data_IF_256331188847
#
_entry.id   IF_256331188847
#
_cell.length_a   1.000
_cell.length_b   1.000
_cell.length_c   1.000
_cell.angle_alpha   90.00
_cell.angle_beta   90.00
_cell.angle_gamma   90.00
#
_symmetry.space_group_name_H-M   'P 1'
#
loop_
_entity.id
_entity.type
_entity.pdbx_description
1 polymer ?
#
# COMPACT_ATOMS: atom_id res chain seq x y z
N UNK A 1 -22.40 7.00 3.15
CA UNK A 1 -20.98 7.30 3.36
C UNK A 1 -20.51 7.12 4.36
N UNK A 2 -19.51 5.47 4.76
CA UNK A 2 -19.33 5.22 6.04
C UNK A 2 -17.49 5.87 5.77
N UNK A 3 -17.61 6.45 6.67
CA UNK A 3 -16.26 7.78 7.21
C UNK A 3 -15.46 6.19 7.77
N UNK A 4 -14.47 5.68 7.43
CA UNK A 4 -13.41 5.21 7.69
C UNK A 4 -12.65 5.89 8.80
N UNK A 5 -12.41 4.90 10.23
CA UNK A 5 -11.47 5.66 10.96
C UNK A 5 -10.30 5.32 10.84
N UNK A 6 -9.27 6.36 10.44
CA UNK A 6 -7.97 6.11 10.18
C UNK A 6 -7.29 5.40 12.38
N UNK A 7 -8.20 5.89 13.32
CA UNK A 7 -7.68 4.64 14.34
C UNK A 7 -7.34 3.44 14.51
N UNK A 8 -8.14 2.63 13.75
CA UNK A 8 -8.11 1.25 13.32
C UNK A 8 -7.09 0.38 12.73
N UNK A 9 -6.39 1.49 12.67
CA UNK A 9 -5.22 0.13 11.21
C UNK A 9 -4.31 -0.16 12.09
N UNK A 10 -4.61 -1.85 11.78
CA UNK A 10 -3.93 -2.70 12.57
C UNK A 10 -2.16 -3.06 11.30
N UNK A 11 -1.35 -2.28 12.05
CA UNK A 11 0.47 -2.64 11.41
C UNK A 11 0.12 -4.38 11.87
N UNK A 12 0.24 -5.45 11.33
CA UNK A 12 0.42 -7.06 11.65
C UNK A 12 1.76 -7.20 11.23
N UNK A 13 2.28 -6.83 12.38
CA UNK A 13 4.34 -7.18 12.57
C UNK A 13 3.37 -9.35 12.64
N UNK A 14 4.51 -9.73 12.16
CA UNK A 14 3.80 -11.19 11.79
C UNK A 14 3.50 -12.33 13.13
N UNK A 15 1.97 -12.14 13.22
CA UNK A 15 1.71 -13.21 14.11
C UNK A 15 -0.16 -13.19 13.55
N UNK A 16 0.06 -14.61 13.53
CA UNK A 16 -1.36 -15.32 13.26
C UNK A 16 -2.39 -14.50 14.08
N UNK A 17 -3.11 -13.50 14.04
CA UNK A 17 -4.36 -13.61 14.66
C UNK A 17 -5.24 -13.00 13.61
N UNK A 18 -6.68 -13.91 13.70
CA UNK A 18 -7.84 -14.08 12.81
C UNK A 18 -8.64 -12.90 13.33
N UNK A 19 -9.02 -12.84 12.33
CA UNK A 19 -10.39 -11.86 11.69
C UNK A 19 -10.77 -10.99 12.74
N UNK A 20 -11.10 -9.10 12.53
CA UNK A 20 -11.50 -8.57 13.39
C UNK A 20 -13.16 -9.09 12.92
N UNK A 21 -14.14 -9.37 13.35
CA UNK A 21 -15.64 -9.47 13.47
C UNK A 21 -16.13 -8.76 14.13
N UNK A 22 -15.75 -7.87 14.76
CA UNK A 22 -16.51 -7.19 16.37
C UNK A 22 -16.09 -5.59 16.16
N UNK A 23 -15.95 -4.77 14.88
CA UNK A 23 -16.57 -3.70 14.90
C UNK A 23 -17.81 -2.69 14.58
N UNK A 24 -18.48 -3.70 13.63
CA UNK A 24 -19.50 -3.64 13.58
C UNK A 24 -20.86 -4.80 13.67
N UNK A 25 -21.60 -5.06 14.92
CA UNK A 25 -22.64 -5.80 14.92
C UNK A 25 -22.72 -6.20 16.18
N UNK A 26 -24.55 -5.78 16.72
CA UNK A 26 -24.72 -6.39 17.75
C UNK A 26 -25.07 -8.19 18.22
N UNK A 27 -24.02 -8.93 19.53
CA UNK A 27 -24.71 -10.37 19.74
C UNK A 27 -25.98 -10.26 19.75
N UNK A 28 -26.03 -11.54 18.84
CA UNK A 28 -27.44 -12.09 18.95
C UNK A 28 -26.70 -13.45 18.96
N UNK A 29 -26.94 -14.25 20.11
CA UNK A 29 -26.82 -15.49 20.08
C UNK A 29 -27.54 -16.52 19.77
N UNK A 30 -27.22 -17.76 18.73
CA UNK A 30 -27.71 -17.94 18.68
C UNK A 30 -26.94 -19.58 17.89
N UNK A 31 -27.71 -21.07 18.16
CA UNK A 31 -27.17 -22.59 18.79
C UNK A 31 -25.81 -22.82 17.80
N UNK A 32 -24.81 -23.36 18.44
CA UNK A 32 -24.04 -24.56 17.88
C UNK A 32 -24.38 -25.53 16.56
N UNK A 33 -24.27 -25.41 15.62
CA UNK A 33 -23.98 -26.43 14.67
C UNK A 33 -23.95 -25.85 12.92
N UNK A 34 -22.47 -25.83 12.54
CA UNK A 34 -22.41 -26.20 11.28
C UNK A 34 -21.04 -26.03 11.17
N UNK A 35 -20.52 -27.66 11.24
CA UNK A 35 -18.89 -27.56 10.24
C UNK A 35 -19.46 -27.47 8.93
N UNK A 36 -19.57 -26.24 8.21
CA UNK A 36 -19.31 -25.60 6.95
C UNK A 36 -18.51 -25.16 6.32
N UNK A 37 -17.14 -25.45 5.85
CA UNK A 37 -16.74 -24.65 5.20
C UNK A 37 -16.41 -23.86 5.82
N UNK A 38 -15.30 -23.02 6.57
CA UNK A 38 -14.91 -21.68 6.35
C UNK A 38 -13.87 -21.12 5.15
N UNK A 39 -14.39 -21.48 4.09
CA UNK A 39 -13.64 -20.56 3.43
C UNK A 39 -13.35 -19.28 4.15
N UNK A 40 -12.18 -18.86 4.55
CA UNK A 40 -12.21 -17.48 4.97
C UNK A 40 -12.04 -16.50 3.72
N UNK A 41 -13.00 -16.19 3.39
CA UNK A 41 -12.76 -14.75 2.62
C UNK A 41 -11.87 -13.51 3.15
N UNK A 42 -10.89 -13.90 2.65
CA UNK A 42 -9.71 -13.10 2.97
C UNK A 42 -10.02 -11.49 1.91
N UNK A 43 -9.96 -10.76 2.62
CA UNK A 43 -9.81 -9.33 1.54
C UNK A 43 -9.63 -9.31 0.36
N UNK A 44 -9.93 -8.38 -0.68
CA UNK A 44 -8.89 -8.66 -1.85
C UNK A 44 -7.34 -7.95 -1.62
N UNK A 45 -7.69 -6.54 -0.74
CA UNK A 45 -6.11 -6.16 -0.41
C UNK A 45 -5.43 -7.28 0.65
N UNK A 46 -5.94 -8.20 1.35
CA UNK A 46 -5.17 -9.09 2.25
C UNK A 46 -4.60 -10.03 0.97
N UNK A 47 -5.57 -10.32 0.20
CA UNK A 47 -5.10 -11.85 -0.59
C UNK A 47 -3.75 -11.36 -1.90
N UNK A 48 -4.36 -9.29 -2.36
CA UNK A 48 -2.66 -9.07 -2.60
C UNK A 48 -1.58 -9.05 -2.09
N UNK A 49 -1.28 -8.86 -0.50
CA UNK A 49 -0.20 -8.28 -0.27
C UNK A 49 0.40 -9.51 0.17
N UNK A 50 -0.35 -10.80 0.57
CA UNK A 50 -0.08 -12.43 0.91
C UNK A 50 1.02 -12.86 -0.40
N UNK A 51 0.32 -12.54 -1.51
CA UNK A 51 0.81 -12.76 -3.00
C UNK A 51 2.50 -12.03 -3.13
N UNK A 52 2.31 -11.14 -2.94
CA UNK A 52 3.86 -10.20 -2.77
C UNK A 52 5.62 -10.63 -1.89
N UNK A 53 6.04 -11.19 -2.95
CA UNK A 53 7.25 -11.13 -2.39
C UNK A 53 8.36 -10.08 -1.33
N UNK A 54 7.60 -10.23 -0.32
CA UNK A 54 7.51 -8.92 0.55
C UNK A 54 9.44 -8.88 0.74
N UNK A 55 10.19 -9.93 1.25
CA UNK A 55 11.82 -9.90 1.59
C UNK A 55 12.24 -9.35 -0.22
N UNK A 56 11.94 -9.52 -0.90
CA UNK A 56 12.33 -8.98 -1.88
C UNK A 56 12.38 -7.63 -2.34
N UNK A 57 10.91 -7.17 -2.22
CA UNK A 57 10.35 -5.95 -2.08
C UNK A 57 11.64 -5.07 -0.77
N UNK A 58 11.95 -5.64 0.52
CA UNK A 58 12.71 -5.04 1.29
C UNK A 58 14.06 -5.19 0.85
N UNK A 59 14.72 -5.95 0.24
CA UNK A 59 16.00 -6.22 -0.27
C UNK A 59 15.89 -4.78 -1.14
N UNK A 60 15.38 -5.04 -2.42
CA UNK A 60 15.27 -3.35 -3.42
C UNK A 60 14.96 -2.46 -2.80
N UNK A 61 14.08 -1.96 -1.65
CA UNK A 61 14.09 -0.83 -0.84
C UNK A 61 15.55 -0.84 0.07
N UNK A 62 15.89 -1.46 0.51
CA UNK A 62 17.20 -1.17 1.05
C UNK A 62 18.38 -0.72 0.60
N UNK A 63 18.73 -1.90 -1.25
CA UNK A 63 19.58 -1.39 -1.99
C UNK A 63 19.58 -0.07 -2.44
N UNK A 64 18.30 0.67 -2.82
CA UNK A 64 18.11 1.61 -3.48
C UNK A 64 18.35 2.66 -2.59
N UNK A 65 17.63 2.69 -0.91
CA UNK A 65 18.68 3.83 -0.09
C UNK A 65 19.59 3.91 0.19
N UNK A 66 20.35 2.61 0.16
CA UNK A 66 21.73 2.46 0.27
C UNK A 66 22.78 3.53 -0.86
N UNK A 67 22.11 3.38 -1.89
CA UNK A 67 22.61 4.35 -3.03
C UNK A 67 22.15 5.68 -2.79
N UNK A 68 21.09 5.95 -2.22
CA UNK A 68 20.26 7.50 -2.09
C UNK A 68 20.53 7.97 -0.83
N UNK A 69 20.85 9.57 -0.40
CA UNK A 69 20.47 9.92 1.01
C UNK A 69 20.52 9.52 2.26
N UNK A 70 19.66 8.23 2.43
CA UNK A 70 19.68 7.37 3.55
C UNK A 70 19.68 6.32 3.32
N UNK A 71 20.76 5.81 3.98
CA UNK A 71 21.18 4.21 3.97
C UNK A 71 21.20 3.19 5.32
N UNK A 72 20.58 4.29 6.14
CA UNK A 72 19.71 3.21 7.03
C UNK A 72 18.58 3.27 7.57
N UNK A 73 17.99 3.13 6.11
CA UNK A 73 16.85 2.28 6.00
C UNK A 73 16.11 1.29 5.95
N UNK A 74 15.70 0.64 7.31
CA UNK A 74 16.07 -1.14 7.15
C UNK A 74 14.82 -1.71 6.55
N UNK A 75 13.40 -0.64 6.92
CA UNK A 75 11.86 -1.29 6.54
C UNK A 75 11.22 -0.08 6.64
N UNK A 76 9.90 -0.38 6.72
CA UNK A 76 8.58 0.69 6.27
C UNK A 76 7.43 -0.22 5.69
N UNK A 77 6.19 0.28 5.75
CA UNK A 77 5.27 -0.23 5.80
C UNK A 77 4.23 -0.19 4.41
N UNK A 78 3.81 -1.05 3.62
CA UNK A 78 2.96 -0.85 2.73
C UNK A 78 1.82 -1.40 2.92
N UNK A 79 1.06 -0.46 2.28
CA UNK A 79 -0.53 -0.08 2.49
C UNK A 79 -1.13 -0.45 1.03
N UNK A 80 -2.30 -0.94 0.98
CA UNK A 80 -3.48 -1.35 -0.35
C UNK A 80 -4.51 -1.25 0.12
N UNK A 81 -4.92 -0.16 -0.72
CA UNK A 81 -6.36 -0.20 -1.03
C UNK A 81 -7.12 -0.69 -2.49
N UNK A 82 -7.54 -1.61 -2.35
CA UNK A 82 -8.70 -1.98 -4.08
C UNK A 82 -9.80 -1.57 -3.72
N UNK A 83 -10.46 -0.90 -4.76
CA UNK A 83 -12.09 -0.27 -4.79
C UNK A 83 -12.37 -0.99 -6.35
N UNK A 84 -13.57 -1.47 -6.05
CA UNK A 84 -14.47 -1.11 -7.20
C UNK A 84 -15.26 -0.12 -7.96
N UNK A 85 -15.08 -0.29 -9.47
CA UNK A 85 -15.29 1.03 -10.02
C UNK A 85 -16.86 1.36 -10.09
N UNK A 86 -17.83 0.00 -9.87
CA UNK A 86 -19.03 0.05 -10.39
C UNK A 86 -19.79 -0.38 -8.97
N UNK A 87 -19.34 -0.65 -7.68
CA UNK A 87 -19.99 -0.40 -6.42
C UNK A 87 -19.44 0.45 -5.54
N UNK A 88 -18.14 0.56 -5.71
CA UNK A 88 -17.83 1.76 -5.02
C UNK A 88 -16.74 1.05 -3.71
N UNK A 89 -17.41 -0.36 -3.90
CA UNK A 89 -16.93 -0.65 -2.50
C UNK A 89 -14.93 -0.81 -2.63
N UNK A 90 -14.69 -0.83 -1.69
CA UNK A 90 -13.25 -0.48 -0.82
C UNK A 90 -12.51 -1.53 0.84
N UNK A 91 -11.35 -2.51 -0.22
CA UNK A 91 -10.96 -3.25 1.17
C UNK A 91 -9.30 -2.65 1.03
N UNK A 92 -8.74 -2.22 2.05
CA UNK A 92 -7.84 -1.74 2.67
C UNK A 92 -7.38 -2.78 3.63
N UNK A 93 -5.73 -2.70 3.24
CA UNK A 93 -5.06 -3.57 4.27
C UNK A 93 -3.28 -3.03 4.35
N UNK A 94 -2.69 -3.59 5.24
CA UNK A 94 -1.91 -2.85 5.41
C UNK A 94 -0.29 -3.84 5.76
N UNK A 95 1.12 -4.03 5.64
CA UNK A 95 1.87 -5.15 6.13
C UNK A 95 3.13 -4.44 6.04
N UNK A 96 3.68 -5.09 7.18
CA UNK A 96 5.11 -4.76 7.36
C UNK A 96 6.55 -4.81 6.29
N UNK A 97 7.36 -4.17 5.84
CA UNK A 97 8.05 -4.47 4.73
C UNK A 97 9.50 -4.48 5.18
N UNK A 98 10.69 -5.28 5.93
CA UNK A 98 11.46 -5.43 6.49
C UNK A 98 11.56 -4.68 7.56
N UNK A 99 12.64 -4.63 8.47
CA UNK A 99 12.76 -3.73 10.05
C UNK A 99 12.24 -2.52 10.19
N UNK A 100 10.96 -1.80 9.56
CA UNK A 100 10.50 -1.21 10.64
C UNK A 100 10.73 -0.45 11.72
N UNK A 101 11.45 -1.34 12.49
CA UNK A 101 11.38 -0.23 14.11
C UNK A 101 10.06 0.29 14.52
N UNK A 102 10.59 0.90 15.33
CA UNK A 102 9.31 1.54 16.34
C UNK A 102 8.93 2.20 16.01
N UNK A 103 9.00 2.60 14.04
CA UNK A 103 7.73 3.83 13.64
C UNK A 103 7.11 3.11 12.82
N UNK A 104 6.89 1.86 12.55
CA UNK A 104 5.87 0.98 12.13
C UNK A 104 4.69 1.56 12.25
N UNK A 105 4.13 2.29 13.09
CA UNK A 105 2.93 2.83 13.17
C UNK A 105 2.30 4.11 12.83
N UNK A 106 3.72 4.57 12.71
CA UNK A 106 3.85 6.42 11.81
C UNK A 106 4.06 5.41 10.53
N UNK A 107 4.46 5.08 9.96
CA UNK A 107 4.73 4.40 8.81
C UNK A 107 3.20 3.90 8.12
N UNK A 108 2.78 3.41 8.93
CA UNK A 108 1.29 2.62 8.48
C UNK A 108 0.18 3.92 8.39
N UNK A 109 -0.28 4.56 9.43
CA UNK A 109 -0.61 5.86 9.09
C UNK A 109 -0.44 6.83 8.24
N UNK A 110 0.79 6.92 7.91
CA UNK A 110 1.72 7.93 6.62
C UNK A 110 0.73 7.37 5.40
N UNK A 111 1.05 5.79 5.06
CA UNK A 111 0.89 4.91 4.25
C UNK A 111 -0.72 4.90 3.68
N UNK A 112 -1.42 4.98 4.95
CA UNK A 112 -3.11 4.99 4.97
C UNK A 112 -3.71 6.50 4.55
N UNK A 113 -3.03 7.86 4.88
CA UNK A 113 -2.97 8.94 4.55
C UNK A 113 -3.08 9.12 2.99
N UNK A 114 -1.96 8.24 2.71
CA UNK A 114 -1.46 9.12 1.14
C UNK A 114 -2.33 8.75 0.27
N UNK A 115 -2.91 6.97 0.79
CA UNK A 115 -4.15 6.26 -0.25
C UNK A 115 -5.62 7.31 0.49
N UNK A 116 -5.66 7.58 1.41
CA UNK A 116 -7.32 7.87 1.58
C UNK A 116 -7.53 9.35 0.49
N UNK A 117 -5.90 10.23 0.89
CA UNK A 117 -5.92 11.58 -0.19
C UNK A 117 -5.94 11.39 -1.34
N UNK A 118 -5.25 10.54 -1.78
CA UNK A 118 -5.72 9.83 -3.73
C UNK A 118 -6.34 9.63 -3.86
N UNK A 119 -7.22 9.08 -3.16
CA UNK A 119 -9.13 8.26 -3.26
C UNK A 119 -10.21 9.42 -3.21
N UNK A 120 -9.39 10.77 -2.69
CA UNK A 120 -10.29 11.77 -2.28
C UNK A 120 -10.27 12.33 -3.57
N UNK A 121 -9.22 12.86 -4.19
CA UNK A 121 -8.33 13.52 -4.98
C UNK A 121 -9.21 12.87 -6.68
N UNK A 122 -9.42 12.02 -5.96
CA UNK A 122 -10.03 11.05 -7.70
C UNK A 122 -11.23 10.99 -7.60
N UNK A 123 -11.97 11.04 -6.76
CA UNK A 123 -13.52 11.15 -6.49
C UNK A 123 -13.84 12.45 -6.81
N UNK A 124 -12.87 13.78 -6.52
CA UNK A 124 -12.89 14.89 -6.85
C UNK A 124 -12.78 15.36 -8.53
N UNK A 125 -12.78 14.52 -9.39
CA UNK A 125 -12.67 14.25 -10.71
C UNK A 125 -10.96 14.48 -11.04
N UNK A 126 -10.28 14.56 -10.16
CA UNK A 126 -8.59 14.40 -10.29
C UNK A 126 -7.83 13.27 -11.24
N UNK A 127 -7.94 13.24 -12.27
CA UNK A 127 -7.98 11.99 -12.74
C UNK A 127 -6.12 11.13 -12.94
N UNK A 128 -5.45 12.17 -13.49
CA UNK A 128 -4.22 11.95 -13.66
C UNK A 128 -3.12 12.20 -12.99
N UNK A 129 -3.32 12.24 -11.52
CA UNK A 129 -2.30 12.26 -10.20
C UNK A 129 -1.46 10.52 -10.24
N UNK A 130 -0.65 10.27 -9.89
CA UNK A 130 0.77 9.37 -9.58
C UNK A 130 1.09 10.37 -8.45
N UNK A 131 0.71 9.86 -7.36
CA UNK A 131 1.30 10.77 -6.05
C UNK A 131 2.37 11.71 -5.90
N UNK A 132 3.54 11.70 -6.81
CA UNK A 132 4.34 13.07 -7.46
C UNK A 132 3.87 13.95 -7.82
N UNK A 133 2.49 14.11 -8.12
CA UNK A 133 2.35 15.48 -8.91
C UNK A 133 0.64 15.80 -7.91
N UNK A 134 0.42 14.94 -6.86
CA UNK A 134 -0.30 16.00 -5.93
C UNK A 134 0.48 17.04 -4.67
N UNK A 135 1.89 16.62 -4.65
CA UNK A 135 2.41 17.59 -4.32
C UNK A 135 2.07 18.94 -4.89
N UNK A 136 1.25 19.96 -3.98
CA UNK A 136 1.28 21.59 -3.94
C UNK A 136 2.75 22.13 -3.26
N UNK A 137 3.99 22.00 -4.48
CA UNK A 137 4.89 22.96 -3.71
C UNK A 137 4.62 24.06 -2.79
N UNK A 138 3.73 24.61 -3.08
CA UNK A 138 3.07 26.32 -2.61
C UNK A 138 2.71 26.15 -1.65
N UNK A 139 2.28 24.46 -0.82
CA UNK A 139 1.56 24.99 0.21
C UNK A 139 2.53 24.86 1.82
N UNK A 140 1.87 25.75 2.44
CA UNK A 140 2.93 26.02 3.92
C UNK A 140 2.93 24.71 4.49
N UNK A 141 2.35 23.63 4.89
CA UNK A 141 2.79 22.69 5.72
C UNK A 141 3.78 21.99 5.18
N UNK A 142 4.99 21.57 5.25
CA UNK A 142 5.83 20.74 4.64
C UNK A 142 5.52 19.07 4.29
N UNK A 143 4.41 19.19 4.81
CA UNK A 143 4.02 17.55 4.88
C UNK A 143 3.18 17.63 3.41
N UNK A 144 2.70 18.54 3.26
CA UNK A 144 1.59 18.96 1.90
C UNK A 144 2.53 19.50 1.14
N UNK A 145 3.71 19.31 0.81
CA UNK A 145 4.70 19.60 -0.53
C UNK A 145 5.39 18.46 -0.72
N UNK A 146 5.45 17.70 -0.35
CA UNK A 146 5.90 16.24 -0.17
C UNK A 146 4.90 15.07 -0.40
N UNK A 147 4.45 14.74 -1.52
CA UNK A 147 3.53 13.66 -2.31
C UNK A 147 4.13 12.54 -3.10
N UNK A 148 5.00 11.60 -2.24
CA UNK A 148 5.41 10.62 -3.24
C UNK A 148 5.19 9.06 -2.00
N UNK A 149 5.56 8.30 -2.38
CA UNK A 149 5.05 6.68 -2.45
C UNK A 149 3.71 6.28 -2.18
N UNK A 150 2.30 6.80 -3.01
CA UNK A 150 1.40 5.99 -3.40
C UNK A 150 1.05 6.44 -4.68
N UNK A 151 0.32 5.14 -5.78
CA UNK A 151 0.22 5.42 -7.09
C UNK A 151 -1.24 4.52 -7.10
N UNK A 152 -1.84 4.69 -8.14
CA UNK A 152 -2.50 4.11 -8.56
C UNK A 152 -2.75 3.68 -9.88
N UNK A 153 -3.10 2.02 -10.05
CA UNK A 153 -3.39 1.29 -10.81
C UNK A 153 -4.94 0.94 -11.09
N UNK A 154 -4.83 0.60 -12.59
CA UNK A 154 -6.01 0.04 -12.85
C UNK A 154 -5.67 -1.38 -13.38
N UNK A 155 -6.75 -2.04 -12.81
CA UNK A 155 -6.61 -3.72 -13.27
C UNK A 155 -8.15 -3.48 -13.83
N UNK A 156 -8.61 -4.06 -14.74
CA UNK A 156 -10.03 -4.51 -15.01
C UNK A 156 -10.94 -3.56 -14.49
N UNK A 157 -12.11 -3.91 -13.55
CA UNK A 157 -12.66 -2.53 -13.25
C UNK A 157 -12.32 -2.26 -11.66
N UNK A 158 -11.22 -2.41 -11.36
CA UNK A 158 -10.93 -1.92 -10.03
C UNK A 158 -9.90 -1.09 -9.83
N UNK A 159 -9.73 -0.08 -9.02
CA UNK A 159 -9.19 0.71 -8.95
C UNK A 159 -7.85 0.22 -7.54
N UNK A 160 -6.71 -0.18 -7.96
CA UNK A 160 -5.47 -0.34 -7.00
C UNK A 160 -4.59 1.11 -6.45
N UNK A 161 -4.68 1.59 -4.91
CA UNK A 161 -4.21 2.22 -4.44
C UNK A 161 -2.86 1.22 -3.14
N UNK A 162 -1.83 1.60 -4.26
CA UNK A 162 -0.61 1.59 -3.44
C UNK A 162 0.23 2.31 -3.25
N UNK A 163 0.42 1.87 -1.46
CA UNK A 163 1.37 3.30 -0.94
C UNK A 163 2.69 2.09 -0.02
N UNK A 164 3.74 2.91 0.33
CA UNK A 164 5.02 2.58 0.90
C UNK A 164 5.13 3.39 1.50
N UNK A 165 5.63 3.57 3.13
CA UNK A 165 5.98 4.30 3.28
C UNK A 165 7.48 4.29 4.41
N UNK A 166 8.55 4.63 4.31
CA UNK A 166 9.82 4.24 5.46
C UNK A 166 10.99 4.46 4.40
N UNK A 167 11.30 4.40 3.40
CA UNK A 167 11.97 5.28 2.62
C UNK A 167 12.26 6.48 1.91
N UNK A 168 12.87 7.48 1.67
CA UNK A 168 12.90 8.68 0.69
C UNK A 168 11.12 8.47 -0.23
N UNK A 169 11.02 9.97 -0.71
CA UNK A 169 9.58 9.72 -0.93
C UNK A 169 9.91 9.30 -2.54
N UNK A 170 10.96 9.55 -3.22
CA UNK A 170 11.11 9.31 -4.43
C UNK A 170 11.27 7.73 -4.09
N UNK A 171 11.94 6.95 -3.65
CA UNK A 171 12.48 5.87 -3.45
C UNK A 171 10.93 5.09 -2.95
N UNK A 172 10.03 5.04 -2.37
CA UNK A 172 9.00 4.85 -1.40
C UNK A 172 7.70 4.58 -3.36
N UNK A 173 7.83 5.59 -4.07
CA UNK A 173 7.35 5.49 -5.70
C UNK A 173 7.39 4.18 -6.34
N UNK A 174 9.20 4.53 -6.52
CA UNK A 174 9.86 3.56 -7.36
C UNK A 174 9.24 1.92 -6.78
N UNK A 175 9.23 1.74 -5.69
CA UNK A 175 8.56 0.56 -5.04
C UNK A 175 7.71 0.45 -5.51
N UNK A 176 6.66 1.03 -4.96
CA UNK A 176 5.12 1.14 -5.69
C UNK A 176 4.93 0.70 -7.16
N UNK A 177 5.64 1.73 -7.58
CA UNK A 177 5.45 1.54 -9.73
C UNK A 177 5.94 0.19 -9.75
N UNK A 178 7.38 -0.39 -9.21
CA UNK A 178 7.53 -1.54 -9.67
C UNK A 178 7.08 -3.13 -9.26
N UNK A 179 6.00 -2.48 -7.85
CA UNK A 179 5.11 -3.53 -7.14
C UNK A 179 4.05 -3.99 -8.28
N UNK A 180 3.63 -2.46 -8.69
CA UNK A 180 2.35 -2.87 -9.70
C UNK A 180 2.41 -3.28 -10.78
N UNK A 181 3.70 -2.62 -11.52
CA UNK A 181 4.25 -3.65 -12.46
C UNK A 181 4.68 -5.08 -12.67
N UNK A 182 4.66 -5.76 -11.70
CA UNK A 182 5.39 -7.15 -11.18
C UNK A 182 3.88 -7.88 -10.99
N UNK A 183 2.61 -7.26 -10.43
CA UNK A 183 1.46 -7.59 -10.41
C UNK A 183 0.53 -7.29 -11.50
N UNK A 184 1.60 -7.46 -12.95
CA UNK A 184 0.45 -6.87 -13.96
C UNK A 184 -0.45 -5.79 -14.29
N UNK A 185 -0.81 -4.70 -12.98
CA UNK A 185 -1.59 -3.71 -13.12
C UNK A 185 -1.11 -2.74 -14.17
N UNK A 186 -2.10 -1.88 -14.47
CA UNK A 186 -2.23 -0.87 -15.29
C UNK A 186 -0.80 0.19 -14.73
N UNK A 187 0.00 0.53 -15.10
CA UNK A 187 0.72 2.11 -14.34
C UNK A 187 -0.38 3.07 -14.88
N UNK A 188 0.65 4.15 -13.96
CA UNK A 188 -0.17 5.65 -14.07
C UNK A 188 0.50 5.82 -15.60
N UNK A 189 -0.67 6.74 -16.39
CA UNK A 189 0.45 6.92 -17.70
C UNK A 189 1.18 8.39 -17.02
N UNK A 190 2.16 7.84 -17.58
CA UNK A 190 3.67 9.43 -18.20
C UNK A 190 4.31 9.38 -16.91
N UNK A 191 4.06 8.42 -15.77
CA UNK A 191 5.00 7.94 -14.66
C UNK A 191 6.59 7.83 -15.04
N UNK A 192 7.19 8.69 -14.74
CA UNK A 192 8.75 8.51 -14.90
C UNK A 192 9.55 8.93 -14.16
N UNK A 193 10.66 8.19 -13.23
CA UNK A 193 11.77 8.44 -12.56
C UNK A 193 12.88 7.65 -12.67
N UNK A 194 13.72 8.29 -12.60
CA UNK A 194 15.19 7.75 -13.19
C UNK A 194 15.62 6.13 -12.42
N UNK A 195 15.14 6.10 -11.02
CA UNK A 195 15.41 4.96 -10.89
C UNK A 195 14.48 3.57 -11.31
N UNK A 196 13.40 3.88 -11.63
CA UNK A 196 12.67 2.79 -11.94
C UNK A 196 13.63 1.24 -13.24
N UNK A 197 14.37 1.71 -13.56
CA UNK A 197 15.43 0.63 -14.50
C UNK A 197 16.06 0.49 -13.70
N UNK A 198 16.80 0.69 -12.34
CA UNK A 198 17.49 -0.06 -11.84
C UNK A 198 16.55 -0.65 -10.20
N UNK A 199 15.86 -0.58 -10.14
CA UNK A 199 14.54 -1.83 -9.06
C UNK A 199 13.99 -2.49 -10.03
N UNK A 200 13.78 -2.31 -11.41
CA UNK A 200 13.47 -3.50 -12.59
C UNK A 200 14.70 -4.32 -12.13
N UNK A 201 15.77 -4.22 -12.09
CA UNK A 201 16.86 -4.64 -12.42
C UNK A 201 17.05 -5.79 -10.70
N UNK A 202 16.95 -4.49 -9.87
CA UNK A 202 17.11 -5.83 -8.51
C UNK A 202 16.34 -6.54 -8.31
N UNK A 203 15.08 -6.53 -8.87
CA UNK A 203 14.31 -7.40 -8.64
C UNK A 203 14.17 -8.48 -9.45
N UNK A 204 14.56 -8.33 -10.78
CA UNK A 204 15.08 -9.22 -11.95
C UNK A 204 16.08 -10.19 -11.62
N UNK A 205 16.73 -9.61 -11.02
CA UNK A 205 18.03 -11.11 -10.66
C UNK A 205 17.67 -11.70 -9.79
N UNK A 206 16.73 -11.30 -9.20
CA UNK A 206 16.03 -12.72 -8.22
C UNK A 206 15.66 -13.81 -9.70
N UNK A 207 16.61 -14.34 -10.32
CA UNK A 207 17.09 -15.80 -10.82
C UNK A 207 16.88 -16.83 -9.33
N UNK A 208 15.68 -17.65 -9.42
CA UNK A 208 15.74 -18.63 -8.48
C UNK A 208 16.86 -19.72 -8.68
N UNK A 209 18.08 -19.63 -8.06
CA UNK A 209 18.50 -21.19 -7.46
C UNK A 209 17.98 -22.06 -6.73
#
# INVERSE_FOLDING_TARGET
>A
MLLFNPNNIHCTKRQRTYSDNQLFGKTQKGPVGMRKARQLYLSPAQDFLDNLALDDIARVMQKLCSESEAPDKKGGVLAVAIRNRHTGDTSFESITVGDAGKRCVEFAKNAAEKIHRLMGRRDDGYKDIAASKSANPNHRNKRLRTYGGCLVFIDGGDEYYISFSGAPAHVDEVLVFVIGENEDLTPPRGYKNRLIPRARELLGTLEFD
#
